data_IF_117922978565
#
_entry.id   IF_117922978565
#
_cell.length_a   1.000
_cell.length_b   1.000
_cell.length_c   1.000
_cell.angle_alpha   90.00
_cell.angle_beta   90.00
_cell.angle_gamma   90.00
#
_symmetry.space_group_name_H-M   'P 1'
#
loop_
_entity.id
_entity.type
_entity.pdbx_description
1 polymer ?
#
# COMPACT_ATOMS: atom_id res chain seq x y z
N UNK A 1 -6.02 11.12 0.53
CA UNK A 1 -7.27 10.05 0.96
C UNK A 1 -6.93 8.54 0.89
N UNK A 2 -6.42 7.91 0.25
CA UNK A 2 -6.04 6.95 0.59
C UNK A 2 -6.22 6.17 2.32
N UNK A 3 -5.44 6.69 3.08
CA UNK A 3 -5.51 6.27 4.08
C UNK A 3 -7.07 6.57 4.66
N UNK A 4 -7.77 7.67 4.62
CA UNK A 4 -9.07 7.57 5.17
C UNK A 4 -10.06 6.59 4.51
N UNK A 5 -9.95 5.99 2.80
CA UNK A 5 -10.47 5.52 2.47
C UNK A 5 -9.93 3.98 2.82
N UNK A 6 -9.08 3.60 3.49
CA UNK A 6 -9.07 2.00 3.57
C UNK A 6 -7.65 1.95 5.30
N UNK A 7 -8.41 2.93 6.04
CA UNK A 7 -8.31 2.68 6.88
C UNK A 7 -8.06 1.47 8.40
N UNK A 8 -9.42 0.76 7.56
CA UNK A 8 -9.40 -0.75 8.02
C UNK A 8 -8.59 -1.26 7.51
N UNK A 9 -8.19 -1.63 6.62
CA UNK A 9 -6.99 -2.54 5.88
C UNK A 9 -5.90 -1.87 6.34
N UNK A 10 -5.69 -0.68 6.65
CA UNK A 10 -4.34 -0.38 7.29
C UNK A 10 -4.11 -0.54 8.56
N UNK A 11 -4.55 -0.65 9.30
CA UNK A 11 -5.57 -1.06 10.80
C UNK A 11 -4.68 -2.43 10.56
N UNK A 12 -5.35 -3.37 9.66
CA UNK A 12 -5.06 -4.74 9.56
C UNK A 12 -3.61 -5.28 9.05
N UNK A 13 -3.48 -4.71 8.25
CA UNK A 13 -1.73 -4.31 7.85
C UNK A 13 -0.86 -4.24 9.28
N UNK A 14 -1.43 -3.19 9.77
CA UNK A 14 -0.05 -3.30 11.53
C UNK A 14 -0.66 -4.08 12.63
N UNK A 15 -1.75 -4.70 12.26
CA UNK A 15 -1.98 -5.60 13.21
C UNK A 15 -1.19 -7.32 12.93
N UNK A 16 -0.95 -7.57 11.63
CA UNK A 16 0.17 -8.44 10.97
C UNK A 16 1.53 -8.22 11.03
N UNK A 17 2.02 -6.26 11.75
CA UNK A 17 3.47 -6.56 12.42
C UNK A 17 3.23 -6.07 13.54
N UNK A 18 2.68 -5.96 14.20
CA UNK A 18 2.72 -5.85 15.48
C UNK A 18 3.77 -6.61 16.45
N UNK A 19 4.52 -6.29 16.86
CA UNK A 19 5.80 -7.21 17.72
C UNK A 19 5.25 -7.20 19.15
N UNK A 20 4.91 -5.77 19.61
CA UNK A 20 4.02 -5.94 20.61
C UNK A 20 3.00 -5.62 21.27
N UNK A 21 2.38 -6.07 22.11
CA UNK A 21 1.09 -6.01 22.86
C UNK A 21 0.75 -5.56 23.85
N UNK A 22 -0.64 -4.88 24.13
CA UNK A 22 -0.40 -4.19 25.96
C UNK A 22 -0.35 -5.12 26.84
N UNK A 23 0.26 -4.96 28.10
CA UNK A 23 0.25 -5.86 29.01
C UNK A 23 -0.64 -6.71 29.00
N UNK A 24 -1.76 -5.94 29.25
CA UNK A 24 -3.04 -6.13 29.84
C UNK A 24 -3.89 -7.17 28.57
N UNK A 25 -3.30 -7.51 27.10
CA UNK A 25 -3.48 -8.45 26.03
C UNK A 25 -3.97 -10.00 26.52
N UNK A 26 -5.26 -10.45 25.97
CA UNK A 26 -5.89 -11.52 26.42
C UNK A 26 -5.27 -12.36 25.22
N UNK A 27 -3.97 -11.66 24.59
CA UNK A 27 -3.47 -12.85 23.63
C UNK A 27 -2.05 -12.03 23.18
N UNK A 28 -0.73 -13.07 22.96
CA UNK A 28 0.59 -12.35 22.27
C UNK A 28 0.19 -11.83 20.90
N UNK A 29 1.60 -10.78 20.87
CA UNK A 29 1.63 -10.99 19.57
C UNK A 29 1.84 -11.80 18.77
N UNK A 30 1.55 -11.67 17.51
CA UNK A 30 1.98 -13.03 16.56
C UNK A 30 2.19 -12.02 14.98
N UNK A 31 3.30 -11.47 14.92
CA UNK A 31 3.62 -10.95 13.39
C UNK A 31 3.58 -11.82 12.61
N UNK A 32 2.77 -11.83 11.29
CA UNK A 32 2.86 -12.15 10.32
C UNK A 32 3.32 -11.73 8.87
N UNK A 33 4.57 -10.92 8.81
CA UNK A 33 5.50 -10.10 8.30
C UNK A 33 5.25 -10.76 6.50
N UNK A 34 5.24 -12.02 6.64
CA UNK A 34 5.09 -12.96 5.05
C UNK A 34 4.02 -12.52 4.86
N UNK A 35 2.59 -12.48 5.75
CA UNK A 35 1.46 -12.30 4.75
C UNK A 35 1.16 -10.74 3.94
N UNK A 36 1.65 -9.71 4.63
CA UNK A 36 1.89 -8.26 4.11
C UNK A 36 2.86 -8.27 3.24
N UNK A 37 3.81 -9.24 2.77
CA UNK A 37 4.88 -9.48 1.68
C UNK A 37 4.13 -10.02 0.54
N UNK A 38 3.25 -10.87 0.80
CA UNK A 38 1.98 -11.26 -0.30
C UNK A 38 0.99 -10.42 -0.51
N UNK A 39 0.79 -9.72 0.44
CA UNK A 39 -0.15 -8.45 0.46
C UNK A 39 0.70 -7.14 -0.58
N UNK A 40 1.98 -7.09 -0.91
CA UNK A 40 2.60 -6.01 -1.63
C UNK A 40 2.97 -6.54 -2.80
N UNK A 41 2.99 -7.78 -2.72
CA UNK A 41 3.08 -8.28 -4.49
C UNK A 41 1.92 -7.99 -5.18
N UNK A 42 0.60 -8.46 -4.39
CA UNK A 42 -0.44 -8.89 -5.11
C UNK A 42 -0.95 -6.90 -5.55
N UNK A 43 -0.41 -6.11 -4.69
CA UNK A 43 -0.84 -4.32 -4.49
C UNK A 43 -0.01 -4.32 -6.38
N UNK A 44 1.57 -4.95 -6.26
CA UNK A 44 2.36 -4.76 -7.10
C UNK A 44 2.11 -4.76 -8.49
N UNK A 45 1.20 -6.27 -8.52
CA UNK A 45 0.74 -6.62 -9.66
C UNK A 45 0.03 -5.95 -9.95
N UNK A 46 -1.15 -5.83 -9.25
CA UNK A 46 -2.30 -4.50 -10.20
C UNK A 46 -2.09 -3.34 -10.28
N UNK A 47 -0.87 -2.79 -9.93
CA UNK A 47 -0.66 -1.47 -10.48
C UNK A 47 -0.47 -1.52 -11.28
N UNK A 48 1.01 -2.88 -12.22
CA UNK A 48 1.14 -3.13 -13.24
C UNK A 48 0.04 -3.31 -14.13
N UNK A 49 -1.18 -3.82 -13.90
CA UNK A 49 -2.20 -4.37 -14.56
C UNK A 49 -2.82 -3.47 -14.67
N UNK A 50 -3.50 -1.78 -14.04
CA UNK A 50 -4.15 -0.53 -13.85
C UNK A 50 -3.71 0.00 -14.93
N UNK A 51 -1.96 -0.14 -15.51
CA UNK A 51 -1.02 0.88 -15.62
C UNK A 51 -1.37 0.62 -17.26
N UNK A 52 -0.78 -0.63 -17.41
CA UNK A 52 -1.13 -1.51 -18.74
C UNK A 52 -2.81 -1.14 -19.19
N UNK A 53 -3.51 -1.30 -18.70
CA UNK A 53 -5.13 -0.80 -19.21
C UNK A 53 -5.23 0.34 -19.53
N UNK A 54 -4.57 1.19 -18.92
CA UNK A 54 -4.31 2.98 -19.15
C UNK A 54 -3.66 2.62 -20.15
N UNK A 55 -3.37 2.21 -21.48
CA UNK A 55 -2.47 2.23 -22.89
C UNK A 55 -3.36 1.86 -23.63
N UNK A 56 -5.23 1.39 -23.46
CA UNK A 56 -5.41 0.65 -24.31
C UNK A 56 -6.64 2.26 -24.65
N UNK A 57 -7.03 2.34 -25.65
CA UNK A 57 -7.99 3.13 -26.29
C UNK A 57 -9.20 2.52 -25.65
N UNK A 58 -10.06 3.47 -25.03
CA UNK A 58 -11.77 2.92 -24.15
C UNK A 58 -12.50 4.34 -24.33
N UNK A 59 -13.87 4.21 -24.93
CA UNK A 59 -14.62 4.96 -25.09
C UNK A 59 -15.14 5.45 -23.06
N UNK A 60 -14.70 6.29 -22.60
CA UNK A 60 -15.21 7.46 -21.37
C UNK A 60 -15.14 6.30 -20.32
N UNK A 61 -13.44 5.16 -20.33
CA UNK A 61 -13.68 4.88 -18.51
C UNK A 61 -12.44 5.48 -18.03
N UNK A 62 -11.62 6.08 -19.11
CA UNK A 62 -10.24 6.75 -18.67
C UNK A 62 -10.53 7.51 -16.97
N UNK A 63 -11.05 8.34 -16.54
CA UNK A 63 -10.78 8.92 -15.28
C UNK A 63 -11.31 8.03 -14.33
N UNK A 64 -11.46 6.91 -14.49
CA UNK A 64 -11.87 5.81 -13.46
C UNK A 64 -11.21 5.08 -13.27
N UNK A 65 -10.23 4.85 -14.17
CA UNK A 65 -8.48 3.60 -14.83
C UNK A 65 -7.68 4.71 -13.65
N UNK A 66 -7.34 6.18 -13.75
CA UNK A 66 -6.53 6.85 -13.68
C UNK A 66 -6.80 6.58 -12.04
N UNK A 67 -7.77 6.65 -11.45
CA UNK A 67 -8.18 7.25 -10.07
C UNK A 67 -7.91 5.70 -9.14
N UNK A 68 -8.40 4.60 -10.12
CA UNK A 68 -8.03 3.12 -9.36
C UNK A 68 -6.39 2.93 -9.44
N UNK A 69 -5.62 3.64 -10.50
CA UNK A 69 -4.39 3.06 -10.07
C UNK A 69 -3.55 3.98 -9.24
N UNK A 70 -3.92 5.31 -9.38
CA UNK A 70 -3.27 6.47 -8.19
C UNK A 70 -3.90 5.84 -6.80
N UNK A 71 -4.85 5.34 -6.37
CA UNK A 71 -5.58 4.98 -5.27
C UNK A 71 -4.78 3.34 -5.12
N UNK A 72 -4.84 2.70 -5.70
CA UNK A 72 -3.97 1.33 -5.91
C UNK A 72 -2.32 1.71 -5.58
N UNK A 73 -1.76 2.85 -6.26
CA UNK A 73 -0.57 2.76 -6.37
C UNK A 73 -0.16 3.75 -5.07
N UNK A 74 -0.79 4.14 -4.43
CA UNK A 74 -1.11 5.29 -2.97
C UNK A 74 -1.05 4.35 -2.03
N UNK A 75 -2.14 3.20 -2.26
CA UNK A 75 -2.05 2.18 -1.14
C UNK A 75 -0.55 1.21 -1.02
N UNK A 76 -0.11 0.83 -1.91
CA UNK A 76 1.15 -0.05 -1.98
C UNK A 76 2.26 0.78 -1.50
N UNK A 77 2.51 2.09 -1.35
CA UNK A 77 3.39 3.10 -0.48
C UNK A 77 3.13 3.07 0.65
N UNK A 78 2.14 3.07 1.63
CA UNK A 78 1.28 2.76 2.59
C UNK A 78 1.64 1.81 3.14
N UNK A 79 1.56 0.65 2.32
CA UNK A 79 1.98 -1.07 2.75
C UNK A 79 3.18 -0.61 3.25
N UNK A 80 4.26 -0.87 1.90
CA UNK A 80 5.55 -0.82 2.37
C UNK A 80 6.37 -0.47 3.33
N UNK A 81 5.75 1.20 3.77
CA UNK A 81 6.18 2.21 4.73
C UNK A 81 6.02 1.54 5.47
N UNK A 82 4.73 0.84 5.81
CA UNK A 82 4.29 -0.07 7.35
C UNK A 82 5.29 -1.48 7.41
N UNK A 83 5.57 -1.76 6.65
CA UNK A 83 6.38 -3.30 6.39
C UNK A 83 7.53 -3.04 6.92
N UNK A 84 8.15 -1.94 6.53
CA UNK A 84 9.90 -1.44 7.00
C UNK A 84 10.02 -0.31 7.88
N UNK A 85 8.53 0.12 9.16
CA UNK A 85 8.68 0.92 9.77
C UNK A 85 9.44 2.17 9.84
N UNK A 86 8.96 2.24 8.68
CA UNK A 86 9.13 3.84 7.69
C UNK A 86 7.88 5.29 7.98
N UNK A 87 8.40 5.83 8.37
CA UNK A 87 7.30 7.31 9.08
C UNK A 87 7.13 7.28 7.25
N UNK A 88 6.03 7.88 6.70
CA UNK A 88 5.54 8.46 5.77
C UNK A 88 5.99 10.05 5.52
N UNK A 89 6.23 10.96 6.93
CA UNK A 89 6.92 11.96 6.20
C UNK A 89 7.93 11.66 6.46
N UNK A 90 8.89 10.67 6.95
CA UNK A 90 10.81 10.49 6.58
C UNK A 90 10.59 10.12 5.55
N UNK A 91 9.61 9.64 4.43
CA UNK A 91 9.71 8.88 3.10
C UNK A 91 10.14 10.22 2.02
N UNK A 92 9.28 11.78 2.73
CA UNK A 92 9.11 12.44 1.91
C UNK A 92 10.36 12.69 1.15
N UNK A 93 10.29 12.40 -0.29
CA UNK A 93 11.83 12.61 -1.21
C UNK A 93 12.05 11.18 -1.73
N UNK A 94 11.27 9.80 -1.54
CA UNK A 94 11.74 8.67 -1.89
C UNK A 94 10.59 8.97 -4.11
N UNK A 95 10.19 8.86 -3.72
CA UNK A 95 9.72 9.18 -4.92
C UNK A 95 10.53 10.02 -6.48
N UNK A 96 10.74 11.42 -5.65
CA UNK A 96 11.32 12.33 -6.86
C UNK A 96 12.51 12.16 -6.90
N UNK A 97 13.33 11.11 -6.51
CA UNK A 97 14.54 10.72 -7.07
C UNK A 97 14.40 9.63 -8.14
N UNK A 98 13.86 10.11 -9.56
CA UNK A 98 14.37 9.37 -10.52
C UNK A 98 13.79 10.35 -12.09
N UNK A 99 14.36 11.15 -12.37
CA UNK A 99 14.83 11.69 -13.57
C UNK A 99 15.04 10.33 -14.62
N UNK A 100 14.30 9.30 -15.25
CA UNK A 100 14.82 8.76 -16.28
C UNK A 100 15.74 9.26 -16.92
N UNK A 101 16.82 8.40 -16.92
CA UNK A 101 17.90 8.57 -17.84
C UNK A 101 17.95 8.05 -19.18
#
# INVERSE_FOLDING_TARGET
MAELTFAGFLAFIQGLLLEKVMPDSLAPANPRPEIVEEVVDFLAERVVALQDDLGEPEDGEEGHRERDLAVTDRLLDLVLLRLHGVDPADAEGFRDAAPAT
#
